data_IF_062592805426
#
_entry.id   IF_062592805426
#
_cell.length_a   1.000
_cell.length_b   1.000
_cell.length_c   1.000
_cell.angle_alpha   90.00
_cell.angle_beta   90.00
_cell.angle_gamma   90.00
#
_symmetry.space_group_name_H-M   'P 1'
#
loop_
_entity.id
_entity.type
_entity.pdbx_description
1 polymer ?
#
# COMPACT_ATOMS: atom_id res chain seq x y z
N UNK A 1 17.69 11.33 4.25
CA UNK A 1 17.58 9.84 4.47
C UNK A 1 17.47 9.44 2.68
N UNK A 2 15.66 9.32 2.26
CA UNK A 2 15.61 9.22 1.88
C UNK A 2 16.07 9.06 -0.33
N UNK A 3 16.74 10.17 0.01
CA UNK A 3 17.56 10.64 -1.32
C UNK A 3 19.30 9.79 -0.83
N UNK A 4 19.48 10.00 0.19
CA UNK A 4 20.78 8.99 0.92
C UNK A 4 20.81 7.93 0.57
N UNK A 5 19.65 7.11 0.82
CA UNK A 5 20.01 5.34 1.25
C UNK A 5 19.04 5.10 -0.56
N UNK A 6 18.37 6.02 -1.03
CA UNK A 6 18.17 5.59 -2.63
C UNK A 6 17.33 4.20 -2.94
N UNK A 7 16.07 3.90 -1.71
CA UNK A 7 15.77 2.66 -2.08
C UNK A 7 14.76 2.27 -2.80
N UNK A 8 15.42 1.51 -3.55
CA UNK A 8 14.45 0.88 -4.93
C UNK A 8 12.96 0.98 -4.91
N UNK A 9 12.04 0.69 -4.32
CA UNK A 9 10.77 1.03 -3.89
C UNK A 9 10.41 1.28 -2.50
N UNK A 10 9.77 1.92 -1.89
CA UNK A 10 9.00 1.57 -0.72
C UNK A 10 7.40 2.13 -0.28
N UNK A 11 6.70 1.68 0.35
CA UNK A 11 5.88 1.77 1.38
C UNK A 11 5.64 3.09 2.12
N UNK A 12 5.12 4.11 2.07
CA UNK A 12 4.69 5.20 3.44
C UNK A 12 2.96 5.04 3.43
N UNK A 13 2.92 5.59 4.91
CA UNK A 13 1.56 5.40 5.74
C UNK A 13 1.58 7.26 5.76
N UNK A 14 0.00 7.44 6.20
CA UNK A 14 -0.21 8.76 6.79
C UNK A 14 0.38 10.23 6.06
N UNK A 15 0.37 9.93 4.45
CA UNK A 15 0.78 10.47 3.85
C UNK A 15 -1.13 11.52 3.75
N UNK A 16 -0.59 12.32 3.65
CA UNK A 16 -2.12 13.78 3.16
C UNK A 16 -1.61 14.06 1.90
N UNK A 17 -2.50 14.28 1.08
CA UNK A 17 -2.63 14.60 -0.50
C UNK A 17 -1.50 16.01 -0.58
N UNK A 18 -1.23 16.89 0.29
CA UNK A 18 -0.35 17.67 -0.08
C UNK A 18 1.48 17.15 0.26
N UNK A 19 1.69 16.07 1.40
CA UNK A 19 2.68 15.98 1.81
C UNK A 19 3.00 14.19 0.48
N UNK A 20 1.96 13.87 -0.14
CA UNK A 20 1.99 13.08 -0.93
C UNK A 20 2.54 13.96 -2.44
N UNK A 21 2.38 15.63 -2.51
CA UNK A 21 2.80 16.36 -3.77
C UNK A 21 4.10 16.77 -3.10
N UNK A 22 4.49 16.94 -2.53
CA UNK A 22 5.53 17.25 -1.68
C UNK A 22 7.00 16.19 -2.23
N UNK A 23 6.39 15.18 -1.61
CA UNK A 23 7.33 13.78 -1.53
C UNK A 23 7.30 13.32 -3.42
N UNK A 24 6.47 13.74 -3.99
CA UNK A 24 6.85 13.90 -5.67
C UNK A 24 7.63 14.93 -6.14
N UNK A 25 7.56 15.70 -5.72
CA UNK A 25 8.29 16.73 -6.44
C UNK A 25 9.40 16.66 -5.78
N UNK A 26 9.98 16.23 -4.41
CA UNK A 26 11.39 16.19 -4.01
C UNK A 26 12.18 14.81 -4.23
N UNK A 27 11.10 13.89 -5.02
CA UNK A 27 11.54 12.76 -5.53
C UNK A 27 11.14 12.95 -6.81
N UNK A 28 11.67 13.31 -7.58
CA UNK A 28 11.45 13.32 -9.39
C UNK A 28 12.24 12.26 -10.06
N UNK A 29 12.78 11.05 -9.51
CA UNK A 29 13.45 9.75 -10.27
C UNK A 29 12.46 8.69 -9.68
N UNK A 30 11.10 9.46 -8.93
CA UNK A 30 10.34 8.39 -8.08
C UNK A 30 9.24 8.58 -9.36
N UNK A 31 8.35 6.98 -9.49
CA UNK A 31 7.10 7.54 -9.68
C UNK A 31 6.41 7.11 -8.35
N UNK A 32 4.98 7.11 -8.46
CA UNK A 32 3.76 6.42 -7.34
C UNK A 32 2.80 6.36 -7.59
N UNK A 33 2.38 5.02 -6.51
CA UNK A 33 0.83 5.23 -7.25
C UNK A 33 0.02 4.87 -5.18
N UNK A 34 -1.22 5.60 -5.10
CA UNK A 34 -1.42 5.73 -4.11
C UNK A 34 -3.03 6.48 -3.93
N UNK A 35 -4.36 6.52 -3.77
CA UNK A 35 -5.18 7.15 -3.29
C UNK A 35 -5.46 7.28 -1.63
N UNK A 36 -6.30 8.73 -1.64
CA UNK A 36 -6.99 9.07 -0.51
C UNK A 36 -8.17 7.94 0.30
N UNK A 37 -7.72 8.19 1.55
CA UNK A 37 -8.80 6.52 1.95
C UNK A 37 -10.04 7.21 2.00
N UNK A 38 -10.25 7.94 2.21
CA UNK A 38 -11.46 8.81 2.07
C UNK A 38 -12.88 8.62 1.18
N UNK A 39 -11.72 8.82 0.09
CA UNK A 39 -12.71 8.77 -1.55
C UNK A 39 -12.27 8.62 -2.22
N UNK A 40 -11.10 7.41 -2.20
CA UNK A 40 -10.14 6.94 -3.53
C UNK A 40 -9.49 7.81 -4.80
N UNK A 41 -9.30 9.32 -4.08
CA UNK A 41 -8.80 9.99 -5.02
C UNK A 41 -8.47 11.07 -4.13
N UNK A 42 -8.39 11.99 -3.33
CA UNK A 42 -7.29 13.20 -2.44
C UNK A 42 -7.98 13.05 -1.09
N UNK A 43 -8.80 12.47 -0.54
CA UNK A 43 -9.15 12.47 0.73
C UNK A 43 -8.66 12.27 1.56
N UNK A 44 -8.25 12.32 2.88
CA UNK A 44 -7.59 11.54 3.86
C UNK A 44 -6.57 11.06 3.39
N UNK A 45 -5.92 9.99 4.36
CA UNK A 45 -4.20 9.80 4.16
C UNK A 45 -4.33 8.53 3.16
N UNK A 46 -2.99 8.87 2.28
CA UNK A 46 -2.26 7.71 1.92
C UNK A 46 -1.79 6.27 2.31
N UNK A 47 -1.76 4.95 1.42
CA UNK A 47 -0.51 4.31 1.91
C UNK A 47 0.04 3.93 0.64
N UNK A 48 0.78 5.22 0.20
CA UNK A 48 1.16 5.34 -1.24
C UNK A 48 2.53 4.08 -1.69
N UNK A 49 2.58 4.05 -2.71
CA UNK A 49 3.67 2.81 -3.21
C UNK A 49 4.90 3.91 -3.86
N UNK A 50 5.81 4.29 -3.50
CA UNK A 50 7.07 5.06 -4.49
C UNK A 50 7.91 4.14 -4.60
N UNK A 51 8.09 3.94 -6.33
CA UNK A 51 9.86 2.57 -7.13
C UNK A 51 10.28 4.02 -7.92
N UNK A 52 11.28 3.15 -8.07
CA UNK A 52 12.73 4.58 -9.33
C UNK A 52 12.11 3.95 -10.54
N UNK A 53 11.77 4.93 -11.27
CA UNK A 53 11.23 5.20 -12.56
C UNK A 53 12.55 3.98 -13.61
N UNK A 54 13.67 4.63 -13.16
CA UNK A 54 14.57 3.84 -13.95
C UNK A 54 14.78 2.86 -13.96
N UNK A 55 14.54 2.13 -12.73
CA UNK A 55 14.61 0.94 -12.47
C UNK A 55 13.57 -0.25 -12.69
N UNK A 56 12.51 0.22 -12.87
CA UNK A 56 10.90 -0.65 -12.87
C UNK A 56 10.22 0.09 -13.77
N UNK A 57 9.99 -0.89 -14.51
CA UNK A 57 8.42 -0.56 -15.31
C UNK A 57 6.97 -1.05 -13.95
N UNK A 58 6.19 0.03 -14.11
CA UNK A 58 4.75 -0.39 -13.76
C UNK A 58 3.80 -1.38 -15.21
N UNK A 59 3.66 -2.79 -14.12
CA UNK A 59 2.59 -3.56 -15.12
C UNK A 59 1.13 -3.19 -14.75
N UNK A 60 0.85 -3.13 -13.55
CA UNK A 60 -0.51 -3.42 -13.10
C UNK A 60 -0.85 -2.73 -11.76
N UNK A 61 -1.46 -2.07 -11.23
CA UNK A 61 -1.71 -1.61 -9.72
C UNK A 61 -3.29 -1.30 -9.62
N UNK A 62 -3.34 -1.16 -8.31
CA UNK A 62 -4.92 -0.66 -7.99
C UNK A 62 -4.84 -0.36 -6.31
N UNK A 63 -5.60 -0.31 -5.72
CA UNK A 63 -6.29 0.15 -4.02
C UNK A 63 -7.60 -1.06 -3.74
N UNK A 64 -7.18 -1.34 -2.38
CA UNK A 64 -8.48 -2.12 -2.12
C UNK A 64 -8.93 -1.80 -0.45
N UNK A 65 -9.99 -1.41 0.00
CA UNK A 65 -10.25 -1.18 1.43
C UNK A 65 -9.95 -2.21 1.98
N UNK A 66 -9.87 -2.54 3.28
CA UNK A 66 -10.18 -3.13 4.60
C UNK A 66 -10.99 -3.09 5.26
N UNK A 67 -12.20 -3.79 4.63
CA UNK A 67 -13.93 -3.58 4.60
C UNK A 67 -14.55 -4.64 4.10
N UNK A 68 -16.08 -4.70 5.04
CA UNK A 68 -16.27 -5.77 3.93
C UNK A 68 -16.88 -5.39 2.56
N UNK A 69 -16.92 -4.39 2.03
CA UNK A 69 -16.86 -3.35 0.89
C UNK A 69 -15.86 -2.83 0.36
N UNK A 70 -14.79 -4.18 0.08
CA UNK A 70 -13.50 -3.47 -0.18
C UNK A 70 -12.79 -2.62 -1.70
N UNK A 71 -14.25 -2.35 -2.37
CA UNK A 71 -14.29 -1.84 -3.38
C UNK A 71 -15.11 -0.50 -3.56
N UNK A 72 -15.52 -0.74 -2.41
CA UNK A 72 -16.24 1.00 -2.36
C UNK A 72 -14.97 2.32 -1.36
N UNK A 73 -14.58 2.74 -2.17
CA UNK A 73 -13.89 4.00 -1.08
C UNK A 73 -14.81 4.33 -0.34
N UNK A 74 -13.92 4.69 1.03
CA UNK A 74 -14.22 5.43 1.98
C UNK A 74 -15.22 4.45 3.01
N UNK A 75 -15.06 3.19 2.43
CA UNK A 75 -15.80 2.44 3.40
C UNK A 75 -14.94 1.81 4.43
N UNK A 76 -15.48 1.64 5.53
CA UNK A 76 -14.62 1.13 7.06
C UNK A 76 -15.31 0.09 7.33
N UNK A 77 -14.10 -0.76 7.89
CA UNK A 77 -14.26 -2.26 8.17
C UNK A 77 -14.36 -2.31 9.38
N UNK A 78 -15.44 -3.48 9.83
CA UNK A 78 -15.65 -4.09 11.06
C UNK A 78 -15.37 -3.04 12.02
N UNK A 79 -15.13 -3.29 13.15
CA UNK A 79 -14.65 -2.24 14.70
C UNK A 79 -13.93 -1.43 14.23
N UNK A 80 -13.07 -1.02 13.05
CA UNK A 80 -12.54 0.20 12.82
C UNK A 80 -12.92 0.98 13.07
N UNK A 81 -11.60 1.96 13.61
CA UNK A 81 -11.66 3.67 13.89
C UNK A 81 -12.42 4.63 12.95
N UNK A 82 -10.76 3.95 11.63
CA UNK A 82 -11.09 4.67 10.16
C UNK A 82 -11.05 3.68 9.33
N UNK A 83 -11.59 4.47 8.42
CA UNK A 83 -11.47 3.68 6.56
C UNK A 83 -9.84 3.41 6.65
N UNK A 84 -9.53 2.15 5.93
CA UNK A 84 -8.09 1.77 5.88
C UNK A 84 -8.11 1.02 4.67
N UNK A 85 -6.60 1.11 4.22
CA UNK A 85 -6.83 0.47 2.59
C UNK A 85 -5.13 -0.13 2.44
N UNK A 86 -5.30 -0.81 1.60
CA UNK A 86 -4.12 -1.33 1.15
C UNK A 86 -3.87 -1.33 -0.63
N UNK A 87 -2.69 -0.37 -0.91
CA UNK A 87 -2.22 -0.13 -1.96
C UNK A 87 -1.15 -0.90 -2.97
N UNK A 88 -1.47 -1.38 -4.05
CA UNK A 88 -0.99 -2.63 -4.85
C UNK A 88 -0.12 -2.29 -6.08
N UNK A 89 1.47 -2.54 -6.64
CA UNK A 89 1.98 -2.80 -8.02
C UNK A 89 2.28 -3.66 -8.15
N UNK A 90 2.23 -4.16 -9.22
CA UNK A 90 3.29 -5.37 -10.09
C UNK A 90 4.40 -4.33 -10.70
N UNK A 91 5.50 -4.92 -10.73
CA UNK A 91 6.75 -3.88 -10.98
C UNK A 91 7.19 -5.18 -11.62
N UNK A 92 7.56 -4.69 -13.10
CA UNK A 92 8.95 -5.35 -13.98
C UNK A 92 10.15 -4.58 -13.57
N UNK A 93 11.46 -5.49 -13.04
CA UNK A 93 13.14 -4.77 -13.17
C UNK A 93 13.23 -4.93 -14.50
N UNK A 94 14.05 -3.73 -14.57
CA UNK A 94 14.65 -3.26 -16.17
C UNK A 94 16.37 -4.57 -15.74
N UNK A 95 16.69 -4.87 -16.94
CA UNK A 95 17.81 -5.66 -17.14
C UNK A 95 17.29 -7.14 -17.22
N UNK A 96 16.75 -7.79 -15.77
CA UNK A 96 16.33 -9.03 -15.97
C UNK A 96 15.09 -9.69 -16.14
N UNK A 97 14.16 -8.58 -15.86
CA UNK A 97 12.50 -8.66 -16.40
C UNK A 97 12.02 -9.28 -15.27
N UNK A 98 12.53 -9.62 -13.94
CA UNK A 98 12.19 -10.16 -12.65
C UNK A 98 10.54 -9.23 -12.51
N UNK A 99 9.57 -9.91 -11.83
CA UNK A 99 8.51 -9.15 -11.64
C UNK A 99 8.32 -9.56 -10.22
N UNK A 100 7.22 -8.74 -9.90
CA UNK A 100 7.34 -9.01 -7.97
C UNK A 100 5.72 -7.95 -7.60
N UNK A 101 5.12 -8.52 -7.11
CA UNK A 101 3.84 -7.85 -6.19
C UNK A 101 4.11 -7.55 -5.25
N UNK A 102 4.43 -5.62 -4.97
CA UNK A 102 4.54 -5.28 -3.70
C UNK A 102 3.22 -4.44 -3.57
N UNK A 103 3.05 -5.01 -1.98
CA UNK A 103 1.70 -4.05 -1.30
C UNK A 103 2.04 -3.01 -0.45
N UNK A 104 1.36 -2.00 -0.05
CA UNK A 104 1.87 -1.34 1.34
C UNK A 104 0.18 -1.55 2.07
N UNK A 105 -0.28 -1.40 3.07
CA UNK A 105 -0.94 -1.18 3.88
C UNK A 105 -0.68 -0.19 5.35
N UNK A 106 -1.96 0.21 6.16
CA UNK A 106 -2.22 0.37 7.47
C UNK A 106 -2.80 0.09 8.35
N UNK A 107 -3.11 -0.47 8.85
CA UNK A 107 -3.89 -1.21 9.91
C UNK A 107 -4.71 -0.98 10.80
N UNK A 108 -5.89 -1.40 11.60
CA UNK A 108 -6.26 0.06 12.31
C UNK A 108 -5.96 -0.34 13.57
N UNK A 109 -5.59 0.81 14.22
CA UNK A 109 -5.06 0.81 15.28
C UNK A 109 -5.98 -0.05 17.10
N UNK A 110 -6.92 0.66 16.66
CA UNK A 110 -8.18 0.21 17.31
C UNK A 110 -9.10 -1.38 17.24
N UNK A 111 -9.62 -1.05 16.33
CA UNK A 111 -10.27 -2.26 16.55
C UNK A 111 -9.65 -3.29 15.81
N UNK A 112 -9.44 -4.51 16.84
CA UNK A 112 -9.43 -6.04 16.81
C UNK A 112 -9.59 -6.83 15.61
N UNK A 113 -10.99 -7.12 15.41
CA UNK A 113 -11.47 -7.34 14.41
C UNK A 113 -10.96 -6.60 13.11
N UNK A 114 -11.27 -5.46 12.80
CA UNK A 114 -10.68 -4.82 11.76
C UNK A 114 -9.37 -5.12 11.25
N UNK A 115 -8.37 -5.79 12.44
CA UNK A 115 -6.61 -5.93 11.79
C UNK A 115 -7.06 -7.51 11.31
N UNK A 116 -7.79 -8.16 12.45
CA UNK A 116 -7.56 -9.69 12.19
C UNK A 116 -8.72 -9.97 10.61
N UNK A 117 -9.51 -9.83 10.00
CA UNK A 117 -10.47 -9.75 9.28
C UNK A 117 -9.18 -8.78 8.30
N UNK A 118 -8.74 -7.68 8.19
CA UNK A 118 -8.00 -6.84 7.14
C UNK A 118 -7.20 -7.72 7.00
N UNK A 119 -5.96 -8.22 8.02
CA UNK A 119 -4.98 -9.04 7.43
C UNK A 119 -5.38 -10.61 6.35
N UNK A 120 -6.69 -11.19 6.85
CA UNK A 120 -7.52 -12.02 6.16
C UNK A 120 -7.52 -12.19 4.71
N UNK A 121 -8.34 -10.56 4.18
CA UNK A 121 -8.49 -9.96 3.45
C UNK A 121 -7.41 -9.82 2.36
N UNK A 122 -6.13 -9.07 3.09
CA UNK A 122 -4.62 -9.05 2.73
C UNK A 122 -4.33 -9.72 1.79
N UNK A 123 -4.40 -11.12 2.83
CA UNK A 123 -4.05 -12.57 2.48
C UNK A 123 -4.43 -13.25 1.05
N UNK A 124 -5.60 -12.96 1.08
CA UNK A 124 -6.66 -13.37 -0.26
C UNK A 124 -6.24 -12.56 -1.66
N UNK A 125 -6.19 -11.29 -0.96
CA UNK A 125 -5.87 -10.42 -2.28
C UNK A 125 -4.60 -10.31 -2.69
N UNK A 126 -3.17 -10.91 -1.79
CA UNK A 126 -2.40 -11.54 -2.18
C UNK A 126 -2.29 -12.77 -3.16
N UNK A 127 -2.98 -13.80 -3.06
CA UNK A 127 -3.61 -15.01 -3.78
C UNK A 127 -3.85 -14.80 -4.68
N UNK A 128 -4.68 -13.88 -4.91
CA UNK A 128 -5.17 -13.80 -6.47
C UNK A 128 -4.72 -12.70 -7.48
N UNK A 129 -3.69 -11.77 -6.76
CA UNK A 129 -3.20 -10.85 -7.56
C UNK A 129 -1.43 -11.35 -8.31
N UNK A 130 -0.99 -12.11 -7.13
CA UNK A 130 0.45 -12.77 -7.03
C UNK A 130 0.89 -13.25 -8.16
N UNK A 131 -0.03 -14.13 -8.88
CA UNK A 131 0.58 -15.51 -9.79
C UNK A 131 1.21 -16.21 -9.50
N UNK A 132 2.37 -16.33 -9.95
CA UNK A 132 3.92 -16.82 -9.80
C UNK A 132 4.62 -16.20 -9.21
N UNK A 133 4.68 -14.90 -9.20
CA UNK A 133 5.42 -13.58 -8.80
C UNK A 133 6.18 -14.14 -7.06
N UNK A 134 6.68 -13.19 -6.23
CA UNK A 134 7.22 -13.02 -5.01
C UNK A 134 6.42 -12.08 -5.23
N UNK A 135 6.15 -12.11 -3.74
CA UNK A 135 5.66 -11.05 -2.76
C UNK A 135 5.95 -10.37 -1.52
N UNK A 136 5.83 -8.80 -1.50
CA UNK A 136 7.02 -7.97 -0.55
C UNK A 136 5.25 -7.53 -0.29
N UNK A 137 5.10 -7.31 1.19
CA UNK A 137 4.74 -6.38 1.90
C UNK A 137 4.91 -6.11 2.97
N UNK A 138 4.64 -4.72 2.93
CA UNK A 138 5.37 -3.52 4.00
C UNK A 138 3.82 -2.93 4.38
N UNK A 139 4.04 -2.30 5.64
CA UNK A 139 3.08 -1.33 6.46
C UNK A 139 3.73 -1.06 7.67
N UNK A 140 2.73 -0.33 8.62
CA UNK A 140 1.70 -0.34 9.70
C UNK A 140 1.15 -1.23 10.23
N UNK A 141 1.11 -2.41 10.68
CA UNK A 141 0.45 -3.02 11.09
C UNK A 141 -0.10 -2.66 12.41
N UNK A 142 -0.20 -1.42 13.46
CA UNK A 142 -0.31 -1.86 14.55
C UNK A 142 -0.48 -2.88 15.56
N UNK A 143 0.61 -3.60 15.33
CA UNK A 143 0.74 -4.42 16.09
C UNK A 143 1.94 -5.27 16.42
N UNK A 144 2.41 -5.78 17.29
CA UNK A 144 3.65 -6.41 17.95
C UNK A 144 3.97 -8.00 16.62
N UNK A 145 5.26 -8.14 16.75
CA UNK A 145 5.32 -9.03 16.30
C UNK A 145 5.09 -10.36 16.38
N UNK A 146 4.67 -10.50 17.94
CA UNK A 146 3.68 -11.61 19.15
C UNK A 146 2.10 -11.60 18.74
N UNK A 147 1.56 -10.60 18.07
CA UNK A 147 0.44 -10.17 17.41
C UNK A 147 -0.25 -11.33 17.77
N UNK A 148 -1.64 -11.84 17.60
CA UNK A 148 -2.58 -12.82 17.53
C UNK A 148 -3.09 -12.44 16.26
N UNK A 149 -3.41 -11.47 15.68
CA UNK A 149 -3.59 -10.89 14.98
C UNK A 149 -2.62 -10.00 13.99
#
# INVERSE_FOLDING_TARGET
MLREQAPDVFGTQELLANQYDDLGALLPDYRSVGVGREDGDRAGEFNAVFFRADAFELLDSGTFWLSEEPERPGSKGWDGACERLATWVVLRRGGDGREFLFINTHLDHVGEQARREGVALLLRRIEALRGDRPVILTGDFNAEPDSPV
#
